data_IF_042409029167
#
_entry.id   IF_042409029167
#
_cell.length_a   1.000
_cell.length_b   1.000
_cell.length_c   1.000
_cell.angle_alpha   90.00
_cell.angle_beta   90.00
_cell.angle_gamma   90.00
#
_symmetry.space_group_name_H-M   'P 1'
#
loop_
_entity.id
_entity.type
_entity.pdbx_description
1 polymer ?
#
# COMPACT_ATOMS: atom_id res chain seq x y z
N UNK A 1 22.65 14.24 -18.69
CA UNK A 1 21.68 14.30 -16.74
C UNK A 1 22.75 13.41 -16.31
N UNK A 2 22.86 13.66 -15.11
CA UNK A 2 23.54 13.32 -13.81
C UNK A 2 22.36 11.60 -13.37
N UNK A 3 23.55 10.75 -13.22
CA UNK A 3 23.18 9.06 -13.03
C UNK A 3 22.09 9.02 -11.89
N UNK A 4 21.94 10.25 -10.47
CA UNK A 4 20.71 10.22 -10.16
C UNK A 4 19.80 10.90 -10.47
N UNK A 5 19.47 11.83 -11.14
CA UNK A 5 18.58 12.24 -12.39
C UNK A 5 17.54 11.25 -13.22
N UNK A 6 18.59 10.46 -13.78
CA UNK A 6 18.14 9.60 -14.76
C UNK A 6 17.34 7.94 -13.65
N UNK A 7 18.27 7.59 -12.85
CA UNK A 7 17.55 7.26 -11.50
C UNK A 7 16.00 7.67 -11.47
N UNK A 8 15.85 8.72 -10.74
CA UNK A 8 14.88 9.15 -10.23
C UNK A 8 13.67 9.62 -11.38
N UNK A 9 14.11 9.66 -12.71
CA UNK A 9 13.31 9.73 -14.01
C UNK A 9 13.02 8.13 -14.43
N UNK A 10 13.73 7.46 -14.23
CA UNK A 10 13.15 5.97 -14.23
C UNK A 10 12.21 5.42 -13.40
N UNK A 11 12.54 6.00 -11.94
CA UNK A 11 11.60 5.49 -10.66
C UNK A 11 10.36 6.13 -10.91
N UNK A 12 10.34 7.18 -11.57
CA UNK A 12 9.11 7.73 -11.68
C UNK A 12 8.06 7.59 -12.53
N UNK A 13 8.74 7.36 -13.65
CA UNK A 13 8.58 6.13 -14.81
C UNK A 13 7.58 5.15 -14.50
N UNK A 14 8.25 4.09 -13.85
CA UNK A 14 7.69 2.78 -13.30
C UNK A 14 6.39 3.14 -12.17
N UNK A 15 6.80 4.01 -11.38
CA UNK A 15 5.55 4.71 -10.00
C UNK A 15 4.57 5.20 -10.22
N UNK A 16 4.58 6.01 -11.58
CA UNK A 16 3.34 6.93 -12.48
C UNK A 16 2.91 5.48 -12.90
N UNK A 17 3.18 4.63 -13.71
CA UNK A 17 2.88 3.36 -14.56
C UNK A 17 1.71 2.62 -13.84
N UNK A 18 2.77 2.27 -12.40
CA UNK A 18 2.22 1.21 -11.54
C UNK A 18 0.69 1.68 -10.77
N UNK A 19 1.42 3.36 -10.55
CA UNK A 19 0.21 3.80 -9.38
C UNK A 19 -1.15 4.11 -10.13
N UNK A 20 -0.78 4.40 -11.41
CA UNK A 20 -2.54 5.03 -12.35
C UNK A 20 -2.74 3.49 -12.53
N UNK A 21 -2.24 2.07 -13.12
CA UNK A 21 -2.93 0.85 -13.37
C UNK A 21 -3.54 0.49 -12.16
N UNK A 22 -2.76 0.91 -10.89
CA UNK A 22 -3.65 0.16 -9.69
C UNK A 22 -4.84 0.43 -9.35
N UNK A 23 -5.05 1.94 -9.49
CA UNK A 23 -5.99 2.97 -9.53
C UNK A 23 -7.28 2.09 -10.61
N UNK A 24 -6.44 2.17 -11.95
CA UNK A 24 -7.47 1.91 -13.47
C UNK A 24 -8.17 0.49 -13.41
N UNK A 25 -7.28 -0.48 -13.00
CA UNK A 25 -8.04 -1.88 -13.09
C UNK A 25 -9.45 -1.75 -12.07
N UNK A 26 -9.38 -1.22 -10.71
CA UNK A 26 -10.67 -1.51 -10.02
C UNK A 26 -11.75 -0.71 -10.65
N UNK A 27 -11.71 0.73 -11.53
CA UNK A 27 -12.21 1.00 -12.28
C UNK A 27 -12.89 0.59 -13.59
N UNK A 28 -11.83 0.19 -14.10
CA UNK A 28 -11.88 -1.00 -15.31
C UNK A 28 -12.87 -2.47 -15.15
N UNK A 29 -12.82 -2.68 -13.54
CA UNK A 29 -13.51 -3.95 -13.10
C UNK A 29 -15.05 -3.13 -12.76
N UNK A 30 -15.12 -2.86 -12.21
CA UNK A 30 -16.35 -1.84 -11.86
C UNK A 30 -17.22 -1.21 -13.40
N UNK A 31 -16.74 -1.10 -13.89
CA UNK A 31 -17.17 -0.20 -15.25
C UNK A 31 -17.81 -1.47 -16.34
N UNK A 32 -17.41 -3.04 -16.03
CA UNK A 32 -17.73 -4.79 -16.70
C UNK A 32 -18.80 -5.10 -16.02
N UNK A 33 -18.16 -5.06 -14.33
CA UNK A 33 -19.31 -5.35 -13.64
C UNK A 33 -19.91 -4.74 -12.94
N UNK A 34 -20.81 -3.94 -13.12
CA UNK A 34 -21.80 -3.40 -12.48
C UNK A 34 -22.91 -3.33 -11.07
N UNK A 35 -23.06 -5.27 -11.00
CA UNK A 35 -24.00 -5.75 -9.91
C UNK A 35 -22.98 -6.26 -8.83
N UNK A 36 -21.51 -6.40 -8.75
CA UNK A 36 -21.20 -7.26 -7.90
C UNK A 36 -19.72 -6.37 -7.97
N UNK A 37 -19.17 -6.49 -6.02
CA UNK A 37 -17.85 -6.07 -5.36
C UNK A 37 -17.16 -7.55 -5.81
N UNK A 38 -17.84 -8.72 -6.12
CA UNK A 38 -16.80 -9.95 -5.90
C UNK A 38 -15.88 -10.26 -6.87
N UNK A 39 -15.65 -9.26 -8.55
CA UNK A 39 -14.28 -9.04 -9.29
C UNK A 39 -13.32 -8.52 -8.25
N UNK A 40 -13.83 -7.03 -8.24
CA UNK A 40 -12.73 -5.89 -7.11
C UNK A 40 -12.11 -7.00 -6.16
N UNK A 41 -13.32 -7.46 -5.38
CA UNK A 41 -12.38 -8.47 -4.49
C UNK A 41 -11.40 -9.38 -4.58
N UNK A 42 -11.72 -10.43 -5.56
CA UNK A 42 -11.18 -11.20 -5.90
C UNK A 42 -9.84 -11.32 -6.52
N UNK A 43 -9.77 -9.79 -7.15
CA UNK A 43 -8.67 -9.41 -7.65
C UNK A 43 -7.86 -8.69 -6.48
N UNK A 44 -7.98 -8.33 -5.90
CA UNK A 44 -7.45 -7.99 -4.82
C UNK A 44 -6.41 -8.99 -3.76
N UNK A 45 -7.99 -10.14 -3.19
CA UNK A 45 -7.41 -11.15 -2.72
C UNK A 45 -6.27 -11.72 -3.30
N UNK A 46 -6.32 -12.14 -4.65
CA UNK A 46 -5.35 -12.92 -5.69
C UNK A 46 -4.05 -12.10 -5.37
N UNK A 47 -3.77 -11.12 -5.56
CA UNK A 47 -2.68 -10.50 -5.94
C UNK A 47 -1.89 -9.98 -4.61
N UNK A 48 -2.89 -9.70 -3.61
CA UNK A 48 -2.12 -9.68 -2.07
C UNK A 48 -2.04 -11.51 -2.00
N UNK A 49 -2.61 -12.45 -2.53
CA UNK A 49 -2.48 -13.69 -1.67
C UNK A 49 -0.91 -14.04 -2.36
N UNK A 50 -0.54 -14.10 -3.83
CA UNK A 50 0.48 -14.14 -4.57
C UNK A 50 1.35 -13.30 -3.67
N UNK A 51 1.58 -12.05 -3.80
CA UNK A 51 2.74 -11.38 -3.26
C UNK A 51 3.02 -11.70 -1.94
N UNK A 52 2.31 -12.45 -0.98
CA UNK A 52 2.58 -12.68 0.52
C UNK A 52 3.38 -14.41 0.26
N UNK A 53 2.67 -15.00 -0.73
CA UNK A 53 3.57 -16.45 -0.61
C UNK A 53 4.39 -16.06 -1.52
N UNK A 54 4.58 -15.75 -2.69
CA UNK A 54 5.88 -15.38 -3.29
C UNK A 54 6.76 -14.49 -3.19
N UNK A 55 6.60 -13.47 -2.86
CA UNK A 55 7.46 -12.19 -2.56
C UNK A 55 8.55 -12.75 -1.78
N UNK A 56 9.01 -13.75 -1.24
CA UNK A 56 10.74 -14.45 -0.78
C UNK A 56 10.89 -15.30 -1.78
N UNK A 57 10.24 -15.60 -2.77
CA UNK A 57 11.23 -16.45 -3.91
C UNK A 57 11.81 -15.53 -5.09
N UNK A 58 10.65 -15.09 -5.00
CA UNK A 58 11.11 -13.38 -5.67
C UNK A 58 12.40 -12.85 -5.51
N UNK A 59 13.03 -12.32 -3.89
CA UNK A 59 14.12 -12.22 -3.68
C UNK A 59 15.39 -12.97 -3.89
N UNK A 60 14.74 -14.10 -3.35
CA UNK A 60 15.74 -15.25 -3.35
C UNK A 60 16.05 -15.46 -5.30
N UNK A 61 15.14 -15.19 -6.01
CA UNK A 61 15.64 -15.27 -7.73
C UNK A 61 16.14 -13.85 -7.99
N UNK A 62 15.90 -13.35 -7.50
CA UNK A 62 16.80 -11.57 -7.62
C UNK A 62 18.33 -11.63 -7.51
N UNK A 63 18.39 -12.12 -6.63
CA UNK A 63 19.98 -12.42 -6.01
C UNK A 63 21.10 -13.85 -7.31
N UNK A 64 19.87 -14.65 -7.94
CA UNK A 64 20.87 -15.71 -9.01
C UNK A 64 21.26 -14.74 -10.63
N UNK A 65 20.41 -13.73 -10.49
CA UNK A 65 20.35 -13.03 -12.54
C UNK A 65 21.48 -12.20 -11.87
N UNK A 66 21.91 -11.53 -13.39
CA UNK A 66 22.51 -10.45 -13.17
C UNK A 66 22.21 -9.00 -12.97
N UNK A 67 22.13 -7.88 -11.97
CA UNK A 67 21.40 -7.18 -11.94
C UNK A 67 21.08 -6.24 -13.16
N UNK A 68 21.78 -6.09 -14.04
CA UNK A 68 21.11 -5.48 -15.43
C UNK A 68 19.71 -6.56 -15.97
N UNK A 69 19.87 -8.08 -15.62
CA UNK A 69 18.93 -8.35 -16.80
C UNK A 69 17.74 -8.46 -15.66
N UNK A 70 18.05 -9.07 -14.23
CA UNK A 70 17.02 -8.76 -13.24
C UNK A 70 16.08 -7.97 -13.28
N UNK A 71 16.97 -6.42 -13.36
CA UNK A 71 16.18 -5.34 -13.26
C UNK A 71 14.92 -5.50 -15.11
N UNK A 72 15.68 -5.71 -16.04
CA UNK A 72 15.14 -5.78 -17.38
C UNK A 72 13.75 -6.99 -17.50
N UNK A 73 13.83 -7.78 -16.70
CA UNK A 73 13.08 -8.82 -16.58
C UNK A 73 12.12 -8.53 -16.05
N UNK A 74 12.18 -7.82 -14.99
CA UNK A 74 10.59 -7.19 -14.11
C UNK A 74 10.37 -6.36 -14.70
N UNK A 75 10.97 -5.50 -15.60
CA UNK A 75 10.57 -4.57 -15.69
C UNK A 75 9.38 -4.60 -17.20
N UNK A 76 10.28 -5.31 -17.77
CA UNK A 76 9.55 -5.84 -19.04
C UNK A 76 8.34 -6.66 -18.81
N UNK A 77 8.52 -7.43 -17.72
CA UNK A 77 7.11 -8.49 -17.12
C UNK A 77 6.11 -7.42 -16.86
N UNK A 78 6.37 -6.80 -16.17
CA UNK A 78 5.68 -5.87 -15.54
C UNK A 78 4.62 -4.58 -16.34
N UNK A 79 5.60 -3.87 -17.58
CA UNK A 79 5.18 -3.22 -18.67
C UNK A 79 4.08 -4.29 -19.65
N UNK A 80 4.37 -5.18 -19.74
CA UNK A 80 3.72 -6.05 -20.49
C UNK A 80 2.41 -6.67 -19.88
N UNK A 81 2.67 -6.69 -18.74
CA UNK A 81 1.15 -7.10 -17.79
C UNK A 81 0.55 -6.08 -17.97
N UNK A 82 0.64 -4.71 -17.66
CA UNK A 82 -0.01 -3.68 -18.01
C UNK A 82 -0.76 -3.72 -19.21
N UNK A 83 0.07 -3.75 -20.68
CA UNK A 83 -0.13 -3.51 -21.73
C UNK A 83 -1.19 -4.36 -21.95
N UNK A 84 -0.92 -6.02 -21.86
CA UNK A 84 -1.69 -7.07 -22.05
C UNK A 84 -3.12 -6.88 -21.15
N UNK A 85 -3.03 -6.59 -20.35
CA UNK A 85 -4.39 -6.24 -18.86
C UNK A 85 -5.19 -5.24 -19.44
N UNK A 86 -4.73 -4.31 -20.50
CA UNK A 86 -5.57 -3.36 -20.52
C UNK A 86 -6.30 -3.93 -21.89
N UNK A 87 -5.54 -4.55 -22.89
CA UNK A 87 -5.92 -5.00 -23.95
C UNK A 87 -6.79 -5.71 -23.58
N UNK A 88 -7.05 -6.80 -22.79
CA UNK A 88 -8.26 -7.68 -21.88
C UNK A 88 -9.22 -7.42 -21.79
N UNK A 89 -9.39 -5.87 -20.51
CA UNK A 89 -10.00 -5.09 -20.48
C UNK A 89 -11.12 -4.10 -21.44
N UNK A 90 -10.62 -3.97 -22.41
CA UNK A 90 -11.02 -3.17 -23.67
C UNK A 90 -12.11 -4.19 -24.48
N UNK A 91 -11.38 -5.26 -24.40
CA UNK A 91 -12.02 -6.78 -25.10
C UNK A 91 -13.75 -7.23 -24.14
N UNK A 92 -12.97 -7.13 -23.04
CA UNK A 92 -14.05 -7.36 -21.99
C UNK A 92 -15.25 -6.53 -21.83
N UNK A 93 -15.07 -5.55 -21.95
CA UNK A 93 -16.08 -4.40 -22.28
C UNK A 93 -16.68 -4.10 -23.69
N UNK A 94 -16.75 -5.18 -24.67
CA UNK A 94 -16.79 -4.82 -25.83
C UNK A 94 -17.63 -6.20 -26.21
N UNK A 95 -17.49 -7.53 -25.24
CA UNK A 95 -17.74 -8.57 -26.25
C UNK A 95 -17.99 -9.66 -24.50
N UNK A 96 -19.45 -10.13 -24.73
CA UNK A 96 -19.97 -11.20 -24.09
C UNK A 96 -19.27 -12.52 -23.88
N UNK A 97 -18.80 -12.69 -24.44
CA UNK A 97 -17.96 -13.72 -25.08
C UNK A 97 -16.45 -14.17 -23.89
N UNK A 98 -16.92 -15.62 -23.10
CA UNK A 98 -15.29 -16.28 -22.63
C UNK A 98 -15.35 -15.02 -21.33
N UNK A 99 -16.17 -14.36 -20.62
CA UNK A 99 -15.91 -13.18 -19.64
C UNK A 99 -14.93 -13.56 -18.41
N UNK A 100 -15.14 -14.88 -18.28
CA UNK A 100 -14.66 -15.67 -16.88
C UNK A 100 -13.39 -15.69 -17.41
N UNK A 101 -13.07 -16.29 -18.29
CA UNK A 101 -11.70 -17.01 -19.02
C UNK A 101 -10.81 -15.27 -19.24
N UNK A 102 -11.33 -14.72 -19.53
CA UNK A 102 -10.50 -13.36 -19.87
C UNK A 102 -10.27 -12.45 -18.46
N UNK A 103 -11.23 -12.70 -17.99
CA UNK A 103 -10.94 -12.25 -16.19
C UNK A 103 -10.02 -12.85 -15.38
N UNK A 104 -10.13 -14.22 -15.48
CA UNK A 104 -9.19 -15.24 -15.32
C UNK A 104 -7.10 -15.18 -15.38
N UNK A 105 -7.54 -14.72 -16.71
CA UNK A 105 -6.25 -14.48 -17.47
C UNK A 105 -6.02 -13.05 -16.97
N UNK A 106 -6.48 -11.55 -17.15
CA UNK A 106 -6.33 -10.56 -16.11
C UNK A 106 -6.00 -11.00 -14.77
N UNK A 107 -6.99 -11.74 -13.92
CA UNK A 107 -6.12 -11.62 -12.58
C UNK A 107 -4.66 -12.44 -12.30
N UNK A 108 -4.17 -13.43 -13.48
CA UNK A 108 -3.05 -13.86 -13.78
C UNK A 108 -1.99 -13.12 -14.01
N UNK A 109 -2.18 -11.90 -14.80
CA UNK A 109 -1.46 -10.88 -14.87
C UNK A 109 -1.52 -9.47 -14.10
N UNK A 110 -2.30 -9.79 -13.41
CA UNK A 110 -2.36 -8.87 -12.28
C UNK A 110 -1.54 -9.53 -10.95
N UNK A 111 -1.28 -10.94 -10.75
CA UNK A 111 -0.09 -11.15 -9.70
C UNK A 111 1.30 -11.07 -10.58
N UNK A 112 1.17 -11.50 -11.77
CA UNK A 112 2.44 -11.50 -12.07
C UNK A 112 3.03 -9.85 -12.43
N UNK A 113 1.98 -8.98 -12.86
CA UNK A 113 2.25 -7.56 -12.23
C UNK A 113 2.58 -6.93 -11.03
N UNK A 114 2.16 -7.61 -9.98
CA UNK A 114 2.37 -7.31 -8.48
C UNK A 114 3.68 -7.70 -7.96
N UNK A 115 4.17 -8.94 -8.32
CA UNK A 115 5.39 -9.72 -8.33
C UNK A 115 6.29 -9.21 -8.88
N UNK A 116 6.09 -8.41 -9.92
CA UNK A 116 7.16 -7.82 -11.08
C UNK A 116 7.55 -6.77 -10.45
N UNK A 117 6.67 -5.94 -9.85
CA UNK A 117 6.69 -4.41 -9.12
C UNK A 117 7.64 -4.73 -8.21
N UNK A 118 7.35 -5.75 -7.27
CA UNK A 118 8.01 -6.10 -5.76
C UNK A 118 9.68 -6.47 -6.21
N UNK A 119 10.10 -7.15 -7.09
CA UNK A 119 11.05 -7.24 -7.67
C UNK A 119 12.10 -6.01 -8.29
N UNK A 120 11.17 -5.11 -8.97
CA UNK A 120 11.84 -3.74 -9.22
C UNK A 120 12.12 -2.71 -8.25
N UNK A 121 11.30 -2.99 -7.29
CA UNK A 121 11.82 -2.60 -6.13
C UNK A 121 13.33 -3.15 -5.52
N UNK A 122 12.99 -3.98 -5.03
CA UNK A 122 14.38 -4.99 -4.54
C UNK A 122 15.54 -4.63 -5.10
N UNK A 123 14.90 -4.60 -6.69
CA UNK A 123 16.45 -4.70 -7.51
C UNK A 123 16.96 -3.04 -7.47
N UNK A 124 15.83 -1.79 -7.37
CA UNK A 124 16.50 -0.82 -7.02
C UNK A 124 16.74 0.03 -5.97
N UNK A 125 15.61 -0.22 -4.93
CA UNK A 125 16.09 0.49 -3.81
C UNK A 125 16.87 -0.23 -2.79
N UNK A 126 17.08 -1.13 -2.77
CA UNK A 126 17.55 -2.46 -1.69
C UNK A 126 19.04 -2.70 -2.03
N UNK A 127 19.38 -2.55 -3.81
CA UNK A 127 20.63 -3.05 -4.23
C UNK A 127 21.60 -1.94 -5.03
N UNK A 128 20.88 -1.41 -5.96
CA UNK A 128 21.19 -0.30 -7.18
C UNK A 128 21.54 0.96 -6.47
N UNK A 129 20.18 1.52 -5.12
CA UNK A 129 20.30 2.52 -4.54
C UNK A 129 21.74 2.63 -3.43
N UNK A 130 22.41 1.41 -2.97
CA UNK A 130 23.49 1.45 -2.43
C UNK A 130 24.67 1.92 -2.90
N UNK A 131 24.43 1.23 -3.92
CA UNK A 131 26.26 1.29 -4.82
C UNK A 131 25.98 2.48 -5.66
N UNK A 132 24.71 3.25 -6.06
CA UNK A 132 24.74 4.42 -6.81
C UNK A 132 25.15 5.45 -5.92
N UNK A 133 24.70 5.07 -4.43
CA UNK A 133 24.59 6.25 -3.23
C UNK A 133 25.83 6.72 -2.86
N UNK A 134 27.20 5.42 -3.12
CA UNK A 134 28.25 6.31 -2.65
C UNK A 134 28.31 6.56 -1.02
N UNK A 135 27.50 5.69 0.13
CA UNK A 135 27.65 6.15 1.54
C UNK A 135 26.32 7.37 1.57
N UNK A 136 26.04 7.99 0.47
CA UNK A 136 25.21 9.27 0.51
C UNK A 136 23.58 8.54 0.61
N UNK A 137 23.28 7.85 0.94
CA UNK A 137 21.91 6.66 0.62
C UNK A 137 20.63 7.60 1.91
N UNK A 138 20.63 8.55 2.71
CA UNK A 138 19.77 9.55 3.63
C UNK A 138 19.54 10.29 2.03
N UNK A 139 20.10 10.68 1.49
CA UNK A 139 19.66 11.79 0.29
C UNK A 139 18.74 10.87 -0.48
N UNK A 140 19.15 10.06 -1.20
CA UNK A 140 18.34 8.82 -2.29
C UNK A 140 17.03 8.73 -1.77
N UNK A 141 16.99 7.54 -1.07
CA UNK A 141 15.86 6.91 -0.43
C UNK A 141 14.76 8.34 -0.24
N UNK A 142 15.17 9.00 0.41
CA UNK A 142 13.60 10.27 0.59
C UNK A 142 13.41 10.53 -0.72
N UNK A 143 14.26 10.91 -1.69
CA UNK A 143 13.78 11.34 -2.65
C UNK A 143 13.29 10.59 -3.32
N UNK A 144 13.37 9.40 -3.48
CA UNK A 144 12.60 8.14 -4.19
C UNK A 144 11.34 8.25 -3.88
N UNK A 145 10.94 8.31 -2.35
CA UNK A 145 9.65 7.92 -1.53
C UNK A 145 8.99 9.22 -1.49
N UNK A 146 9.23 10.34 -2.06
CA UNK A 146 9.00 12.00 -2.39
C UNK A 146 7.65 11.22 -3.40
N UNK A 147 8.87 11.02 -4.32
CA UNK A 147 8.28 10.65 -6.13
C UNK A 147 7.29 9.65 -5.84
N UNK A 148 7.35 8.75 -5.39
CA UNK A 148 6.05 7.46 -4.68
C UNK A 148 5.16 8.26 -4.83
N UNK A 149 5.10 9.56 -3.39
CA UNK A 149 3.66 9.93 -2.75
C UNK A 149 3.35 10.42 -3.72
N UNK A 150 4.08 11.51 -4.55
CA UNK A 150 3.75 11.80 -6.00
C UNK A 150 2.72 11.71 -6.57
N UNK A 151 3.22 10.50 -7.32
CA UNK A 151 2.70 9.28 -8.05
C UNK A 151 0.98 9.06 -7.23
N UNK A 152 1.33 8.13 -6.58
CA UNK A 152 -0.10 7.84 -5.38
C UNK A 152 -1.14 8.99 -5.28
N UNK A 153 -0.32 10.08 -5.36
CA UNK A 153 -1.82 11.43 -5.30
C UNK A 153 -2.24 11.61 -6.29
N UNK A 154 -1.00 11.80 -7.36
CA UNK A 154 -1.58 12.53 -8.75
C UNK A 154 -2.34 11.61 -9.85
N UNK A 155 -1.82 10.60 -9.79
CA UNK A 155 -2.31 9.25 -10.84
C UNK A 155 -3.52 8.92 -10.51
N UNK A 156 -4.28 9.11 -9.83
CA UNK A 156 -5.58 8.69 -9.57
C UNK A 156 -6.55 9.75 -9.85
N UNK A 157 -5.94 11.19 -10.06
CA UNK A 157 -6.54 12.48 -10.71
C UNK A 157 -6.58 11.98 -12.09
N UNK A 158 -5.02 11.51 -12.74
CA UNK A 158 -5.49 11.58 -14.03
C UNK A 158 -6.08 9.98 -14.88
N UNK A 159 -6.21 9.45 -13.79
CA UNK A 159 -7.02 7.86 -14.14
C UNK A 159 -8.18 8.47 -14.00
N UNK A 160 -8.76 8.93 -13.43
CA UNK A 160 -10.24 9.77 -12.93
C UNK A 160 -10.47 10.61 -14.03
N UNK A 161 -10.11 11.48 -14.39
CA UNK A 161 -10.25 12.10 -16.03
C UNK A 161 -10.43 11.14 -17.40
N UNK A 162 -9.20 10.27 -17.17
CA UNK A 162 -9.13 9.70 -18.29
C UNK A 162 -10.37 8.88 -18.54
N UNK A 163 -10.95 7.83 -17.76
CA UNK A 163 -12.29 7.46 -17.73
C UNK A 163 -13.47 8.19 -18.45
N UNK A 164 -13.58 9.48 -18.52
CA UNK A 164 -14.67 10.32 -18.95
C UNK A 164 -14.23 9.74 -20.54
N UNK A 165 -13.53 9.46 -21.24
CA UNK A 165 -13.13 9.12 -22.54
C UNK A 165 -13.88 8.21 -22.78
N UNK A 166 -13.77 8.03 -24.61
CA UNK A 166 -14.18 6.37 -24.86
C UNK A 166 -13.31 5.25 -24.59
N UNK A 167 -13.81 3.97 -24.40
CA UNK A 167 -12.73 2.48 -23.86
C UNK A 167 -12.01 2.69 -24.96
N UNK A 168 -11.48 3.49 -26.11
CA UNK A 168 -10.91 2.89 -26.90
C UNK A 168 -9.46 3.72 -26.74
N UNK A 169 -10.22 4.83 -26.32
CA UNK A 169 -8.91 6.03 -26.03
C UNK A 169 -8.46 5.81 -24.48
N UNK A 170 -8.85 5.35 -23.90
CA UNK A 170 -8.78 5.09 -22.59
C UNK A 170 -7.17 3.91 -22.53
N UNK A 171 -7.56 2.94 -23.09
CA UNK A 171 -7.05 1.51 -24.17
C UNK A 171 -5.71 2.05 -24.81
N UNK A 172 -5.78 3.04 -25.31
CA UNK A 172 -4.52 3.39 -26.38
C UNK A 172 -4.05 4.39 -25.16
N UNK A 173 -4.36 5.08 -24.54
CA UNK A 173 -3.75 6.24 -23.61
C UNK A 173 -3.14 5.74 -22.92
N UNK A 174 -3.25 4.67 -21.72
CA UNK A 174 -2.53 3.34 -20.76
C UNK A 174 -1.45 2.58 -21.67
N UNK A 175 -2.06 2.56 -22.66
CA UNK A 175 -1.31 1.32 -23.38
C UNK A 175 -0.09 2.15 -24.28
N UNK A 176 0.05 3.14 -24.93
CA UNK A 176 1.03 4.07 -25.32
C UNK A 176 1.78 4.59 -24.54
N UNK A 177 1.47 5.13 -23.38
CA UNK A 177 1.99 5.78 -22.06
C UNK A 177 2.56 4.71 -21.36
N UNK A 178 2.34 3.41 -21.32
CA UNK A 178 3.08 2.41 -20.54
C UNK A 178 4.16 2.07 -21.51
N UNK A 179 3.85 1.65 -22.85
CA UNK A 179 5.27 1.34 -23.91
C UNK A 179 6.33 2.31 -23.82
N UNK A 180 5.83 3.80 -23.92
CA UNK A 180 6.52 4.55 -24.03
C UNK A 180 7.64 4.77 -22.90
N UNK A 181 7.32 4.86 -21.76
CA UNK A 181 7.70 4.52 -20.62
C UNK A 181 8.86 3.99 -20.24
N UNK A 182 8.23 2.64 -21.06
CA UNK A 182 9.47 1.53 -20.67
C UNK A 182 10.34 1.60 -21.75
N UNK A 183 10.16 2.28 -22.97
CA UNK A 183 11.12 2.38 -23.85
C UNK A 183 12.37 3.50 -23.15
N UNK A 184 11.71 4.38 -22.65
CA UNK A 184 12.21 5.81 -22.21
C UNK A 184 13.49 4.67 -20.62
N UNK A 185 12.64 3.92 -20.03
CA UNK A 185 12.97 3.56 -18.80
C UNK A 185 14.06 2.43 -18.64
N UNK A 186 13.79 1.66 -20.36
CA UNK A 186 15.31 0.24 -20.61
C UNK A 186 16.37 1.25 -20.90
N UNK A 187 16.55 2.35 -21.37
CA UNK A 187 17.44 3.32 -21.87
C UNK A 187 18.04 3.90 -20.78
N UNK A 188 16.89 4.82 -20.17
CA UNK A 188 17.83 5.00 -18.77
C UNK A 188 18.67 4.30 -17.73
N UNK A 189 18.32 2.87 -17.17
CA UNK A 189 18.65 1.83 -16.68
C UNK A 189 20.07 1.31 -17.62
N UNK A 190 20.18 1.03 -18.82
CA UNK A 190 21.15 0.97 -19.42
C UNK A 190 22.36 1.81 -19.30
N UNK A 191 22.08 3.32 -19.39
CA UNK A 191 22.86 3.83 -19.53
C UNK A 191 23.80 4.29 -18.24
N UNK A 192 22.38 4.22 -17.00
CA UNK A 192 23.26 3.73 -15.33
C UNK A 192 24.08 2.60 -15.08
N UNK A 193 24.06 1.77 -15.62
CA UNK A 193 24.63 0.46 -15.48
C UNK A 193 25.87 0.54 -16.23
N UNK A 194 25.89 1.25 -17.43
CA UNK A 194 27.25 1.65 -17.93
C UNK A 194 27.88 2.41 -17.51
N UNK A 195 27.47 3.68 -16.92
CA UNK A 195 28.14 4.57 -16.15
C UNK A 195 28.67 4.15 -14.75
N UNK A 196 28.07 3.10 -14.33
CA UNK A 196 28.30 3.01 -12.83
C UNK A 196 29.33 1.16 -12.80
N UNK A 197 30.65 1.00 -12.81
CA UNK A 197 30.96 -0.19 -13.14
C UNK A 197 31.04 -1.22 -11.81
N UNK A 198 30.86 -0.53 -10.84
CA UNK A 198 30.11 -1.16 -9.58
C UNK A 198 29.11 -2.09 -9.43
N UNK A 199 28.30 -1.63 -10.60
CA UNK A 199 27.24 -2.12 -11.31
C UNK A 199 27.11 -3.87 -11.54
N UNK A 200 28.35 -3.72 -12.56
CA UNK A 200 28.47 -4.69 -13.20
C UNK A 200 29.54 -5.90 -12.62
N UNK A 201 30.00 -6.05 -11.60
CA UNK A 201 30.31 -6.74 -10.44
C UNK A 201 29.78 -7.06 -9.28
N UNK A 202 29.22 -8.73 -9.74
CA UNK A 202 28.56 -9.31 -8.41
C UNK A 202 29.55 -9.86 -7.38
N UNK A 203 29.88 -8.72 -6.41
CA UNK A 203 30.09 -8.79 -5.40
C UNK A 203 28.96 -9.52 -4.64
N UNK A 204 29.08 -10.71 -3.96
CA UNK A 204 28.04 -10.68 -3.12
C UNK A 204 27.94 -9.74 -2.26
N UNK A 205 27.20 -8.88 -2.09
CA UNK A 205 27.21 -7.78 -0.53
C UNK A 205 27.12 -8.63 -0.07
N UNK A 206 28.30 -8.67 0.55
CA UNK A 206 28.24 -9.26 2.16
C UNK A 206 28.18 -8.00 3.17
N UNK A 207 27.35 -7.72 4.07
CA UNK A 207 26.89 -6.65 4.95
C UNK A 207 28.43 -6.76 5.99
N UNK A 208 29.18 -8.05 5.72
CA UNK A 208 30.71 -7.77 6.11
C UNK A 208 31.76 -7.46 5.73
N UNK A 209 31.71 -6.52 5.28
CA UNK A 209 33.14 -5.72 6.08
C UNK A 209 32.74 -4.99 7.08
N UNK A 210 34.21 -5.48 8.03
CA UNK A 210 33.43 -5.73 9.39
C UNK A 210 33.62 -4.05 9.87
N UNK A 211 32.28 -3.60 10.15
CA UNK A 211 32.27 -2.63 11.40
C UNK A 211 32.44 -3.78 12.11
N UNK A 212 33.43 -3.15 12.97
CA UNK A 212 33.63 -3.84 14.39
C UNK A 212 32.58 -3.92 15.69
N UNK A 213 31.58 -4.37 15.74
CA UNK A 213 30.01 -4.99 16.38
C UNK A 213 30.13 -5.93 15.60
N UNK A 214 29.46 -7.05 16.65
CA UNK A 214 29.63 -8.61 16.61
C UNK A 214 27.92 -8.42 16.23
N UNK A 215 27.34 -9.00 15.10
CA UNK A 215 25.94 -9.27 14.46
C UNK A 215 25.31 -9.92 15.71
N UNK A 216 24.49 -9.19 16.40
CA UNK A 216 23.74 -9.64 17.52
C UNK A 216 22.77 -10.96 16.32
N UNK A 217 22.91 -11.87 16.51
CA UNK A 217 21.99 -13.39 15.87
C UNK A 217 21.12 -12.78 16.09
N UNK A 218 19.41 -12.78 15.21
CA UNK A 218 18.80 -12.31 15.35
C UNK A 218 18.50 -13.59 16.14
N UNK A 219 17.82 -13.80 17.31
CA UNK A 219 17.16 -15.16 17.87
C UNK A 219 15.55 -15.27 17.43
N UNK A 220 15.35 -16.30 16.72
CA UNK A 220 13.56 -16.44 16.36
C UNK A 220 13.10 -16.84 17.76
N UNK A 221 11.62 -15.93 17.97
CA UNK A 221 10.53 -16.28 18.68
C UNK A 221 9.60 -16.78 18.28
N UNK A 222 8.77 -18.47 19.45
CA UNK A 222 7.82 -18.51 18.85
C UNK A 222 6.45 -18.43 19.04
N UNK A 223 5.52 -18.51 18.38
CA UNK A 223 4.29 -17.86 18.25
C UNK A 223 4.17 -17.33 19.52
N UNK A 224 3.88 -18.39 20.68
CA UNK A 224 3.86 -18.46 21.81
C UNK A 224 4.45 -17.54 23.22
N UNK A 225 5.96 -17.13 22.40
CA UNK A 225 6.67 -16.05 23.47
C UNK A 225 5.70 -14.82 22.60
N UNK A 226 5.76 -14.57 21.46
CA UNK A 226 5.32 -13.48 20.67
C UNK A 226 4.04 -13.06 21.21
N UNK A 227 3.23 -14.49 21.36
CA UNK A 227 1.96 -13.50 22.31
C UNK A 227 1.59 -13.25 23.53
N UNK A 228 2.52 -13.54 24.45
CA UNK A 228 3.11 -13.06 25.72
C UNK A 228 3.80 -11.49 26.06
N UNK A 229 4.12 -11.31 24.32
CA UNK A 229 5.38 -10.38 24.68
C UNK A 229 4.71 -8.78 25.07
N UNK A 230 5.46 -7.88 25.63
CA UNK A 230 4.37 -7.13 25.80
C UNK A 230 3.97 -5.87 25.08
N UNK A 231 4.13 -5.62 23.30
CA UNK A 231 3.75 -5.13 22.54
C UNK A 231 2.46 -6.06 21.65
N UNK A 232 2.17 -7.02 22.47
CA UNK A 232 1.83 -7.84 21.45
C UNK A 232 0.36 -7.26 21.00
N UNK A 233 -0.27 -6.67 22.45
CA UNK A 233 -1.68 -5.89 22.31
C UNK A 233 -1.50 -4.27 21.41
N UNK A 234 -0.57 -3.98 21.15
CA UNK A 234 -0.36 -2.42 20.40
C UNK A 234 -0.16 -3.29 18.69
N UNK A 235 0.77 -3.92 18.66
CA UNK A 235 0.71 -5.04 17.36
C UNK A 235 -0.77 -5.64 16.63
N UNK A 236 -1.46 -6.12 17.70
CA UNK A 236 -2.66 -6.90 17.20
C UNK A 236 -3.62 -5.73 16.80
N UNK A 237 -3.60 -4.08 17.19
CA UNK A 237 -4.62 -3.48 17.72
C UNK A 237 -3.90 -2.66 15.74
N UNK A 238 -2.57 -2.68 15.62
CA UNK A 238 -2.16 -2.57 13.93
C UNK A 238 -2.87 -3.50 13.56
N UNK A 239 -2.72 -4.82 12.98
CA UNK A 239 -3.11 -5.92 12.44
C UNK A 239 -4.75 -5.43 12.20
N UNK A 240 -5.58 -5.67 12.97
CA UNK A 240 -7.19 -5.08 12.97
C UNK A 240 -7.66 -4.15 12.61
N UNK A 241 -6.41 -2.90 12.47
CA UNK A 241 -6.94 -1.49 11.58
C UNK A 241 -6.49 -2.15 9.87
N UNK A 242 -5.60 -3.20 9.23
CA UNK A 242 -6.02 -3.71 8.07
C UNK A 242 -6.90 -4.44 7.42
N UNK A 243 -7.93 -4.93 8.15
CA UNK A 243 -8.59 -5.47 8.03
C UNK A 243 -10.07 -3.82 7.60
N UNK A 244 -9.69 -2.74 7.06
CA UNK A 244 -10.41 -1.48 6.94
C UNK A 244 -10.66 -1.75 5.16
N UNK A 245 -11.89 -1.66 4.92
CA UNK A 245 -12.91 -1.62 3.92
C UNK A 245 -13.36 -0.52 3.41
N UNK A 246 -13.48 0.75 4.59
CA UNK A 246 -13.64 1.83 4.57
C UNK A 246 -12.46 2.86 3.98
N UNK A 247 -11.89 2.48 2.93
CA UNK A 247 -10.70 3.21 2.52
C UNK A 247 -10.45 3.31 1.24
N UNK A 248 -9.80 4.16 0.99
CA UNK A 248 -9.81 4.61 -0.46
C UNK A 248 -8.78 3.14 -1.40
N UNK A 249 -8.60 2.02 -1.15
CA UNK A 249 -8.50 0.75 -1.65
C UNK A 249 -9.17 0.38 -2.70
N UNK A 250 -9.09 -0.43 -3.38
CA UNK A 250 -9.69 -1.40 -4.40
C UNK A 250 -11.42 -1.64 -4.43
N UNK A 251 -11.34 -2.15 -3.32
CA UNK A 251 -13.47 -2.53 -2.93
C UNK A 251 -13.76 -1.66 -2.72
N UNK A 252 -13.48 -0.64 -2.27
CA UNK A 252 -14.37 1.00 -1.69
C UNK A 252 -14.51 1.35 -2.99
N UNK A 253 -12.89 1.35 -3.82
CA UNK A 253 -13.57 2.27 -4.81
C UNK A 253 -14.39 1.55 -5.68
N UNK A 254 -14.32 0.13 -6.24
CA UNK A 254 -15.17 -0.41 -6.64
C UNK A 254 -16.78 0.02 -6.49
N UNK A 255 -17.14 -0.07 -4.71
CA UNK A 255 -18.21 0.16 -4.39
C UNK A 255 -18.93 1.90 -4.81
N UNK A 256 -17.69 2.89 -4.57
CA UNK A 256 -18.15 3.99 -5.13
C UNK A 256 -18.71 4.11 -6.15
N UNK A 257 -18.22 3.78 -7.24
CA UNK A 257 -18.53 3.82 -9.09
C UNK A 257 -19.70 2.55 -8.44
N UNK A 258 -20.06 2.04 -8.46
CA UNK A 258 -21.09 1.28 -8.21
C UNK A 258 -22.27 1.91 -7.75
N UNK A 259 -22.38 2.78 -6.89
CA UNK A 259 -23.08 3.65 -6.24
C UNK A 259 -23.40 4.80 -7.13
N UNK A 260 -22.44 5.00 -7.78
CA UNK A 260 -22.75 5.70 -8.87
C UNK A 260 -21.79 7.40 -8.66
N UNK A 261 -20.77 7.40 -7.91
CA UNK A 261 -19.82 8.37 -7.84
C UNK A 261 -18.64 8.28 -9.00
N UNK A 262 -18.96 9.09 -9.54
CA UNK A 262 -17.81 9.82 -11.24
C UNK A 262 -16.30 9.47 -10.70
N UNK A 263 -15.72 8.85 -11.69
CA UNK A 263 -14.28 8.50 -11.39
C UNK A 263 -12.89 9.66 -11.10
N UNK A 264 -13.74 10.77 -12.21
CA UNK A 264 -12.78 11.91 -11.54
C UNK A 264 -13.01 12.69 -9.98
N UNK A 265 -14.29 12.49 -9.49
CA UNK A 265 -14.52 13.02 -8.40
C UNK A 265 -13.94 11.69 -7.22
N UNK A 266 -13.51 10.55 -7.49
CA UNK A 266 -12.42 9.44 -6.92
C UNK A 266 -11.20 9.73 -7.01
N UNK A 267 -10.70 10.04 -8.10
CA UNK A 267 -9.48 10.60 -8.40
C UNK A 267 -8.67 11.70 -7.51
N UNK A 268 -9.49 12.49 -7.31
CA UNK A 268 -9.15 13.89 -6.39
C UNK A 268 -9.46 13.64 -5.16
N UNK A 269 -10.74 13.07 -4.38
CA UNK A 269 -10.79 12.28 -2.88
C UNK A 269 -9.54 11.58 -2.26
N UNK A 270 -9.49 10.41 -3.31
CA UNK A 270 -8.09 9.64 -3.09
C UNK A 270 -6.55 10.41 -3.19
N UNK A 271 -6.41 11.80 -3.73
CA UNK A 271 -5.48 12.36 -3.43
C UNK A 271 -5.84 12.94 -2.44
N UNK A 272 -6.73 14.13 -1.96
CA UNK A 272 -6.92 13.92 -0.80
C UNK A 272 -6.40 13.44 0.69
N UNK A 273 -6.98 12.25 0.28
CA UNK A 273 -6.61 11.11 1.27
C UNK A 273 -5.30 10.94 1.33
N UNK A 274 -4.32 11.04 0.51
CA UNK A 274 -3.12 10.92 0.23
C UNK A 274 -2.26 12.16 0.87
N UNK A 275 -2.54 13.28 0.40
CA UNK A 275 -2.56 14.29 1.28
C UNK A 275 -2.51 14.31 3.07
N UNK A 276 -3.75 13.63 3.55
CA UNK A 276 -4.06 13.64 4.89
C UNK A 276 -3.08 12.59 5.48
N UNK A 277 -3.10 11.34 4.71
CA UNK A 277 -1.72 10.92 4.98
C UNK A 277 -0.36 10.91 5.18
N UNK A 278 0.23 12.16 4.35
CA UNK A 278 1.74 12.64 4.57
C UNK A 278 0.99 13.08 5.29
N UNK A 279 0.12 14.21 5.54
CA UNK A 279 -0.10 15.24 7.14
C UNK A 279 0.35 14.32 8.13
N UNK A 280 -0.60 13.31 8.41
CA UNK A 280 -0.30 12.37 9.17
C UNK A 280 1.48 12.03 9.70
N UNK A 281 2.13 11.84 9.13
CA UNK A 281 3.51 11.53 9.16
C UNK A 281 4.65 12.77 9.97
N UNK A 282 4.37 13.91 9.36
CA UNK A 282 4.70 15.32 9.82
C UNK A 282 4.36 15.63 11.24
N UNK A 283 2.79 15.43 11.60
CA UNK A 283 2.08 15.38 12.93
C UNK A 283 2.73 14.41 13.90
N UNK A 284 2.55 13.19 13.46
CA UNK A 284 3.25 11.93 14.58
C UNK A 284 4.47 12.58 15.60
N UNK A 285 5.77 13.36 15.06
CA UNK A 285 6.93 13.52 15.32
C UNK A 285 6.78 14.22 16.27
N UNK A 286 5.83 15.50 15.79
CA UNK A 286 5.60 16.58 16.28
C UNK A 286 4.70 16.66 17.94
N UNK A 287 3.99 15.88 17.82
CA UNK A 287 2.78 15.19 19.05
C UNK A 287 3.49 14.70 19.54
N UNK A 288 4.42 13.30 19.51
CA UNK A 288 5.09 12.36 20.36
C UNK A 288 6.34 13.11 20.70
N UNK A 289 7.05 14.21 20.27
CA UNK A 289 7.97 15.45 21.27
C UNK A 289 7.03 15.48 22.77
N UNK A 290 5.80 15.81 22.15
CA UNK A 290 4.63 16.34 23.45
C UNK A 290 4.47 15.27 24.26
N UNK A 291 3.87 14.86 24.01
CA UNK A 291 3.04 13.27 24.97
C UNK A 291 3.23 11.84 24.88
N UNK A 292 4.63 11.40 24.16
CA UNK A 292 4.99 10.90 24.09
C UNK A 292 3.96 9.57 22.96
N UNK A 293 5.37 9.06 22.41
CA UNK A 293 4.88 7.83 21.58
C UNK A 293 3.22 7.18 21.60
N UNK A 294 3.45 6.43 22.83
CA UNK A 294 2.31 5.80 23.21
C UNK A 294 0.98 6.47 23.61
N UNK A 295 0.58 7.94 23.77
CA UNK A 295 -0.29 8.42 23.97
C UNK A 295 -0.59 9.01 22.94
N UNK A 296 0.36 9.37 21.35
CA UNK A 296 0.32 10.12 20.34
C UNK A 296 -0.39 8.74 19.75
N UNK A 297 0.01 7.42 19.73
CA UNK A 297 -0.75 6.19 19.52
C UNK A 297 -2.48 6.18 19.89
N UNK A 298 -2.70 6.55 20.78
CA UNK A 298 -4.29 6.53 21.63
C UNK A 298 -4.57 7.38 21.17
N UNK A 299 -4.61 8.52 20.82
CA UNK A 299 -4.95 9.74 20.08
C UNK A 299 -5.41 9.50 18.85
N UNK A 300 -4.79 8.81 17.90
CA UNK A 300 -4.19 8.72 16.57
C UNK A 300 -5.53 7.38 16.22
N UNK A 301 -5.48 6.44 17.33
CA UNK A 301 -6.60 5.62 17.41
C UNK A 301 -7.92 5.76 16.82
N UNK A 302 -7.97 6.37 18.52
CA UNK A 302 -9.61 6.97 18.38
C UNK A 302 -9.77 8.18 17.49
N UNK A 303 -8.48 9.19 17.36
CA UNK A 303 -9.78 9.97 15.48
C UNK A 303 -9.85 8.94 14.26
N UNK A 304 -8.73 7.67 14.12
CA UNK A 304 -9.25 7.35 13.44
C UNK A 304 -10.56 6.50 13.53
N UNK A 305 -10.82 5.91 14.60
CA UNK A 305 -12.53 4.99 14.68
C UNK A 305 -13.27 6.02 14.94
N UNK A 306 -12.97 7.19 15.50
CA UNK A 306 -14.29 8.35 15.26
C UNK A 306 -14.53 8.61 13.97
N UNK A 307 -13.43 9.01 13.28
CA UNK A 307 -14.11 9.34 11.93
C UNK A 307 -14.75 8.10 11.00
N UNK A 308 -14.22 6.58 11.27
CA UNK A 308 -14.88 5.73 10.34
C UNK A 308 -16.44 5.31 11.29
N UNK A 309 -16.46 6.08 12.00
CA UNK A 309 -17.77 5.74 12.86
C UNK A 309 -18.75 6.70 12.10
N UNK A 310 -18.49 7.60 11.86
CA UNK A 310 -19.51 8.72 10.83
C UNK A 310 -19.52 8.65 9.76
N UNK A 311 -18.14 8.16 9.13
CA UNK A 311 -18.30 6.87 7.59
C UNK A 311 -19.79 5.97 7.43
N UNK A 312 -19.20 5.17 8.67
CA UNK A 312 -20.64 4.03 9.03
C UNK A 312 -21.51 4.84 8.88
N UNK A 313 -21.81 5.65 9.46
CA UNK A 313 -23.54 6.05 10.04
C UNK A 313 -23.94 7.22 8.65
N UNK A 314 -22.83 7.85 8.04
CA UNK A 314 -23.31 8.41 6.62
C UNK A 314 -23.53 6.87 5.78
N UNK A 315 -23.47 5.88 5.85
CA UNK A 315 -23.68 5.00 4.67
C UNK A 315 -24.71 4.36 5.74
N UNK A 316 -25.64 4.35 6.52
CA UNK A 316 -26.58 4.24 7.10
C UNK A 316 -27.77 4.61 6.57
N UNK A 317 -27.79 6.17 7.03
CA UNK A 317 -28.51 7.50 7.37
C UNK A 317 -29.27 7.56 5.92
N UNK A 318 -30.39 7.80 5.61
CA UNK A 318 -30.94 8.61 4.51
C UNK A 318 -30.61 9.85 4.12
N UNK A 319 -29.33 10.74 4.57
CA UNK A 319 -29.01 11.84 4.24
C UNK A 319 -29.41 12.13 2.93
N UNK A 320 -29.41 13.99 2.36
CA UNK A 320 -29.06 14.49 1.36
C UNK A 320 -27.40 13.80 0.91
N UNK A 321 -27.53 13.36 -1.23
CA UNK A 321 -26.52 13.43 -1.72
C UNK A 321 -25.22 14.04 -0.98
N UNK A 322 -25.47 15.69 -0.80
CA UNK A 322 -23.92 16.09 -0.32
C UNK A 322 -23.73 16.26 0.78
N UNK A 323 -24.53 16.04 1.75
CA UNK A 323 -24.19 15.44 3.30
C UNK A 323 -23.62 14.10 3.07
N UNK A 324 -24.12 13.22 2.53
CA UNK A 324 -23.28 11.68 2.39
C UNK A 324 -22.07 11.64 1.89
N UNK A 325 -22.12 12.48 1.02
CA UNK A 325 -20.86 12.99 -0.12
C UNK A 325 -19.55 13.31 0.91
N UNK A 326 -20.17 14.84 1.83
CA UNK A 326 -18.98 15.01 2.82
C UNK A 326 -18.77 14.63 3.91
N UNK A 327 -19.43 13.49 4.51
CA UNK A 327 -19.20 12.68 5.86
C UNK A 327 -18.13 11.14 5.13
N UNK A 328 -18.54 11.21 4.23
CA UNK A 328 -18.29 9.72 3.69
C UNK A 328 -16.73 10.01 3.45
N UNK A 329 -16.72 11.13 2.41
CA UNK A 329 -15.23 11.42 1.67
C UNK A 329 -14.44 12.22 2.76
N UNK A 330 -14.92 12.85 3.70
CA UNK A 330 -14.29 13.81 4.37
C UNK A 330 -13.74 12.96 5.79
N UNK A 331 -14.74 12.21 5.93
CA UNK A 331 -14.54 10.92 6.94
C UNK A 331 -13.49 9.64 6.56
N UNK A 332 -13.55 9.43 5.64
CA UNK A 332 -12.43 8.63 4.75
C UNK A 332 -11.32 9.43 4.77
N UNK A 333 -10.97 10.65 4.33
CA UNK A 333 -9.68 11.54 4.43
C UNK A 333 -9.07 12.14 5.57
N UNK A 334 -9.48 12.11 6.72
CA UNK A 334 -9.56 12.12 7.94
C UNK A 334 -9.23 11.59 8.74
N UNK A 335 -9.74 9.77 8.51
CA UNK A 335 -9.47 8.73 9.05
C UNK A 335 -7.81 8.04 8.65
N UNK A 336 -7.01 9.13 7.36
CA UNK A 336 -6.30 8.58 7.04
C UNK A 336 -4.55 9.16 8.17
N UNK A 337 -5.26 10.68 8.38
CA UNK A 337 -4.15 11.29 9.63
C UNK A 337 -3.98 10.45 10.90
N UNK A 338 -5.17 9.55 11.51
CA UNK A 338 -4.65 8.82 12.38
C UNK A 338 -4.00 7.70 12.00
N UNK A 339 -4.46 6.70 11.25
CA UNK A 339 -4.13 5.22 10.98
C UNK A 339 -2.37 5.98 10.41
N UNK A 340 -1.72 6.80 9.79
CA UNK A 340 -0.51 6.81 9.16
C UNK A 340 0.19 7.23 10.77
N UNK A 341 -0.13 8.10 11.61
CA UNK A 341 0.06 8.86 12.85
C UNK A 341 0.32 6.99 13.92
N UNK A 342 -0.86 6.91 13.44
CA UNK A 342 -0.92 5.52 14.44
C UNK A 342 0.29 4.07 14.25
N UNK A 343 0.25 3.92 13.27
CA UNK A 343 1.48 2.82 12.34
C UNK A 343 2.30 3.11 12.55
N UNK A 344 3.25 4.89 12.89
CA UNK A 344 4.36 5.16 13.06
C UNK A 344 4.42 5.19 14.64
N UNK A 345 3.68 5.37 15.36
CA UNK A 345 3.97 5.65 16.85
C UNK A 345 3.94 3.87 17.34
N UNK A 346 2.98 2.76 16.88
CA UNK A 346 3.32 1.47 16.60
C UNK A 346 4.60 0.95 16.63
N UNK A 347 5.72 1.51 15.34
CA UNK A 347 6.44 1.23 14.73
C UNK A 347 7.47 1.38 16.07
N UNK A 348 7.58 2.90 16.32
CA UNK A 348 8.23 3.28 17.98
C UNK A 348 8.37 2.58 18.50
N UNK A 349 6.97 2.39 19.25
CA UNK A 349 6.86 1.18 20.35
C UNK A 349 7.36 0.06 20.74
N UNK A 350 7.06 -0.59 19.30
CA UNK A 350 8.03 -1.79 18.78
C UNK A 350 9.07 -1.65 19.10
N UNK A 351 10.08 -0.65 18.57
CA UNK A 351 11.78 -0.48 19.01
C UNK A 351 11.88 -0.52 20.38
N UNK A 352 10.80 0.56 21.26
CA UNK A 352 11.19 0.87 22.02
C UNK A 352 11.26 -0.47 23.35
N UNK A 353 10.06 -0.80 23.03
CA UNK A 353 9.76 -2.47 24.19
C UNK A 353 10.46 -3.20 23.58
N UNK A 354 11.03 -3.57 22.44
CA UNK A 354 11.72 -4.94 22.34
C UNK A 354 13.46 -4.89 21.73
N UNK A 355 13.85 -5.62 22.66
CA UNK A 355 15.24 -5.96 22.65
C UNK A 355 15.56 -6.35 20.62
N UNK A 356 17.12 -5.78 20.56
CA UNK A 356 17.61 -5.67 19.49
C UNK A 356 17.46 -6.89 18.63
N UNK A 357 17.96 -7.79 19.51
CA UNK A 357 18.37 -9.40 19.07
C UNK A 357 16.75 -9.84 18.72
N UNK A 358 15.47 -9.52 19.41
CA UNK A 358 14.00 -9.72 19.00
C UNK A 358 13.49 -9.65 17.94
N UNK A 359 13.55 -7.71 17.66
CA UNK A 359 13.48 -7.17 16.80
C UNK A 359 12.41 -7.52 15.86
N UNK A 360 13.60 -8.11 14.86
CA UNK A 360 13.46 -8.63 13.65
C UNK A 360 12.54 -9.83 13.48
N UNK A 361 12.11 -10.57 14.25
CA UNK A 361 11.26 -11.89 14.58
C UNK A 361 9.81 -11.27 15.24
N UNK A 362 10.06 -10.46 16.01
CA UNK A 362 8.82 -9.95 16.44
C UNK A 362 8.11 -8.90 15.38
N UNK A 363 8.65 -7.92 14.74
CA UNK A 363 8.36 -7.92 13.75
C UNK A 363 7.56 -8.56 12.51
N UNK A 364 8.11 -9.47 12.07
CA UNK A 364 8.05 -10.93 11.79
C UNK A 364 6.51 -11.06 11.46
N UNK A 365 6.08 -11.42 12.85
CA UNK A 365 5.21 -11.91 13.64
C UNK A 365 3.86 -10.85 13.05
N UNK A 366 4.15 -9.49 13.71
CA UNK A 366 3.62 -8.20 13.19
C UNK A 366 2.91 -8.11 11.90
N UNK A 367 3.82 -8.32 11.07
CA UNK A 367 3.41 -8.47 9.41
C UNK A 367 2.70 -9.47 8.95
N UNK A 368 2.52 -10.61 9.56
CA UNK A 368 2.01 -11.98 10.02
C UNK A 368 0.34 -11.86 10.33
N UNK A 369 0.40 -11.16 11.24
CA UNK A 369 -1.05 -10.26 11.80
C UNK A 369 -1.33 -9.36 10.53
N UNK A 370 -0.54 -8.44 10.63
CA UNK A 370 -1.77 -7.27 9.55
C UNK A 370 -1.62 -8.09 8.26
N UNK A 371 -1.05 -9.22 7.55
CA UNK A 371 -1.29 -10.01 6.38
C UNK A 371 -2.84 -10.39 6.49
N UNK A 372 -2.90 -11.09 7.72
CA UNK A 372 -4.29 -11.94 7.66
C UNK A 372 -5.64 -10.91 8.06
N UNK A 373 -5.64 -10.01 8.34
CA UNK A 373 -6.76 -8.89 9.13
C UNK A 373 -6.64 -8.47 7.26
N UNK A 374 -5.62 -8.26 6.21
CA UNK A 374 -5.33 -7.52 5.22
C UNK A 374 -6.48 -8.75 4.06
N UNK A 375 -5.58 -9.88 4.38
CA UNK A 375 -6.71 -10.72 3.87
C UNK A 375 -8.22 -11.01 4.21
N UNK A 376 -8.75 -10.95 5.34
CA UNK A 376 -10.33 -10.88 5.74
C UNK A 376 -10.63 -10.14 5.49
N UNK A 377 -10.65 -8.89 5.03
CA UNK A 377 -11.25 -7.55 4.49
C UNK A 377 -11.62 -7.82 3.08
N UNK A 378 -10.80 -8.83 1.84
CA UNK A 378 -11.35 -9.17 0.81
C UNK A 378 -12.51 -10.30 1.17
N UNK A 379 -12.15 -11.40 1.52
CA UNK A 379 -12.69 -12.79 1.91
C UNK A 379 -14.07 -11.71 2.56
N UNK A 380 -14.57 -11.38 3.52
CA UNK A 380 -15.34 -10.34 4.07
C UNK A 380 -16.48 -9.98 2.76
N UNK A 381 -15.57 -9.23 2.01
CA UNK A 381 -16.57 -8.52 0.66
C UNK A 381 -16.65 -9.69 -0.88
N UNK A 382 -15.61 -10.70 -0.65
CA UNK A 382 -16.25 -11.85 -1.59
C UNK A 382 -17.47 -12.37 -1.37
N UNK A 383 -17.25 -12.36 0.67
CA UNK A 383 -18.88 -13.49 0.87
C UNK A 383 -19.93 -11.96 0.71
N UNK A 384 -19.91 -10.68 1.10
CA UNK A 384 -21.06 -10.18 1.07
C UNK A 384 -20.59 -8.78 -0.20
N UNK A 385 -20.63 -9.60 -1.34
CA UNK A 385 -20.77 -8.95 -2.40
C UNK A 385 -21.49 -8.35 -3.53
N UNK A 386 -22.57 -8.24 -2.60
CA UNK A 386 -23.51 -7.08 -3.09
C UNK A 386 -23.70 -5.77 -2.71
N UNK A 387 -23.63 -4.84 -3.21
CA UNK A 387 -23.25 -3.27 -3.30
C UNK A 387 -24.38 -2.82 -2.58
N UNK A 388 -25.76 -3.41 -2.50
CA UNK A 388 -26.81 -2.74 -1.47
C UNK A 388 -26.45 -3.17 -0.47
N UNK A 389 -25.76 -4.41 0.36
CA UNK A 389 -25.70 -4.88 1.66
C UNK A 389 -24.02 -4.85 2.31
N UNK A 390 -23.05 -3.53 1.07
CA UNK A 390 -22.32 -2.85 2.27
C UNK A 390 -21.81 -2.29 2.99
N UNK A 391 -22.58 -2.04 3.73
CA UNK A 391 -23.18 -1.51 4.71
C UNK A 391 -22.61 -2.47 5.85
N UNK A 392 -22.65 -4.04 5.72
CA UNK A 392 -22.66 -4.97 7.03
C UNK A 392 -20.85 -5.30 6.52
N UNK A 393 -20.11 -5.39 5.83
CA UNK A 393 -18.84 -4.62 5.33
C UNK A 393 -18.31 -3.84 5.98
N UNK A 394 -18.75 -2.79 5.83
CA UNK A 394 -18.68 -1.35 6.59
C UNK A 394 -18.57 -1.79 8.14
N UNK A 395 -19.62 -2.14 8.35
CA UNK A 395 -19.88 -2.20 9.70
C UNK A 395 -19.11 -3.00 10.70
N UNK A 396 -18.58 -3.94 10.17
CA UNK A 396 -17.89 -5.03 10.47
C UNK A 396 -16.43 -4.16 10.39
N UNK A 397 -15.89 -3.58 9.68
CA UNK A 397 -14.26 -3.04 8.93
C UNK A 397 -14.43 -1.90 10.27
N UNK A 398 -15.20 -0.90 10.80
CA UNK A 398 -15.40 0.10 11.72
C UNK A 398 -15.43 -0.78 13.08
N UNK A 399 -15.95 -1.75 13.07
CA UNK A 399 -15.98 -2.45 14.69
C UNK A 399 -14.71 -3.02 14.49
N UNK A 400 -14.11 -3.74 13.46
CA UNK A 400 -12.78 -3.88 13.96
C UNK A 400 -11.81 -2.91 14.00
N UNK A 401 -11.88 -1.69 13.64
CA UNK A 401 -11.29 -0.48 14.32
C UNK A 401 -11.39 0.00 15.79
N UNK A 402 -12.75 0.38 15.63
CA UNK A 402 -12.66 0.50 17.56
C UNK A 402 -12.50 -1.00 18.06
N UNK A 403 -12.81 -1.85 18.08
CA UNK A 403 -12.17 -2.75 18.71
C UNK A 403 -10.69 -2.82 18.78
N UNK A 404 -9.81 -2.42 17.59
CA UNK A 404 -8.76 -2.14 18.12
C UNK A 404 -7.85 -0.71 18.78
N UNK A 405 -8.79 0.44 18.99
CA UNK A 405 -8.42 1.59 19.96
C UNK A 405 -9.05 1.04 21.01
N UNK A 406 -10.00 0.09 21.97
CA UNK A 406 -10.04 -0.38 23.10
C UNK A 406 -9.36 -1.29 23.15
N UNK A 407 -8.50 -2.75 22.72
CA UNK A 407 -7.67 -3.67 22.84
C UNK A 407 -6.26 -2.33 23.07
N UNK A 408 -6.10 -1.18 22.17
CA UNK A 408 -4.66 -0.15 22.16
C UNK A 408 -5.07 0.22 23.44
N UNK A 409 -5.86 0.69 23.98
CA UNK A 409 -6.52 1.52 25.23
C UNK A 409 -6.44 0.72 26.62
N UNK A 410 -6.43 -0.37 26.25
CA UNK A 410 -6.02 -1.52 27.21
C UNK A 410 -4.71 -1.75 27.59
N UNK A 411 -3.62 -1.85 26.58
CA UNK A 411 -2.13 -1.73 26.36
C UNK A 411 -2.18 -0.60 27.14
N UNK A 412 -2.18 0.45 26.68
CA UNK A 412 -1.70 1.72 27.43
C UNK A 412 -2.42 1.90 28.80
N UNK A 413 -3.46 1.19 29.51
CA UNK A 413 -3.75 1.02 30.67
C UNK A 413 -2.81 -0.33 31.59
N UNK A 414 -2.98 -0.88 30.88
CA UNK A 414 -1.72 -2.35 31.80
C UNK A 414 -0.19 -1.89 31.57
N UNK A 415 -0.09 -0.90 30.78
CA UNK A 415 1.40 -0.66 30.69
C UNK A 415 2.10 0.20 31.63
N UNK A 416 0.83 1.68 31.75
CA UNK A 416 1.19 2.83 32.34
C UNK A 416 0.12 3.24 33.90
N UNK A 417 -0.55 1.98 34.27
CA UNK A 417 -1.31 1.99 35.08
C UNK A 417 -2.87 3.11 34.83
N UNK A 418 -2.69 3.93 33.93
CA UNK A 418 -3.83 5.59 34.25
C UNK A 418 -3.35 5.56 32.81
N UNK A 419 -4.87 6.29 32.19
CA UNK A 419 -4.88 7.03 31.10
C UNK A 419 -4.55 8.32 30.47
N UNK A 420 -4.82 9.33 31.87
CA UNK A 420 -4.59 10.29 31.66
C UNK A 420 -3.85 10.97 32.79
N UNK A 421 -2.67 11.69 32.42
CA UNK A 421 -1.85 12.55 33.66
C UNK A 421 -2.77 13.68 34.44
N UNK A 422 -2.93 13.95 35.11
CA UNK A 422 -3.40 15.30 35.98
C UNK A 422 -1.81 16.03 35.76
N UNK A 423 -1.66 16.95 34.76
CA UNK A 423 -1.22 17.93 34.38
C UNK A 423 -0.06 18.00 35.12
N UNK A 424 1.34 18.02 34.95
CA UNK A 424 2.09 18.56 35.45
C UNK A 424 2.09 19.73 34.39
N UNK A 425 1.47 20.86 34.15
CA UNK A 425 1.76 22.06 33.61
C UNK A 425 2.73 22.84 34.66
N UNK A 426 3.38 23.10 34.52
CA UNK A 426 4.78 23.65 35.07
C UNK A 426 5.81 24.40 33.69
#
# INVERSE_FOLDING_TARGET
MNNYRKLYLSHLLTSWVDRSFEFASYLLISRVYTHSLLQASVYGLTTTLAALLLSNRIGNWINIFSRLNTYRITLLTQKASIVISTILFHYLDSSESAHNVIYAFIIVLGCTLKLSFIGNSIAIEKDWAMIISDGHLEQLLPTMRRIDLVCKTLSPIFIGYLLFAPPLVITLVICAWTVVSSLVEYILISQIHRSIPGLGVRSPYNPTSPITGEEEKSVPISIREYLRHRTFLATLSLGMLYMNVLSFGGTMTAYLVLIGYGSGVLGIMKAVSGIMGVAGTYIMPLLAKRIGNVRTGLWSIWQLGLTLVLVAIALTNKLDYTATSILLFGGMAASRLGLWMFDIAENLILQEYTASTHITSITGWQYSVCNLFDLLQYVLTIIISDPAKFIIPASISTGSVVGAAIIYTWFVWKDRGHLLHPLKLK
#
